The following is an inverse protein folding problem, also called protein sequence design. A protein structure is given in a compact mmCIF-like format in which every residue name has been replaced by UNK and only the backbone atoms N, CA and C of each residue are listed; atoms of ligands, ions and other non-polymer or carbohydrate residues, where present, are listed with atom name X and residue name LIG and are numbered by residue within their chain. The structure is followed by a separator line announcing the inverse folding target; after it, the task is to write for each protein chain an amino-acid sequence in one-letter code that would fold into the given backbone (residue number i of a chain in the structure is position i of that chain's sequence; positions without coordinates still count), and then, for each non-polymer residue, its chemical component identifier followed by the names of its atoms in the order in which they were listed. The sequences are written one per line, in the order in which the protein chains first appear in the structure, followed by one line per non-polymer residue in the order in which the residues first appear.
data_IF_019472913684
#
_entry.id   IF_019472913684
#
_cell.length_a   1.000
_cell.length_b   1.000
_cell.length_c   1.000
_cell.angle_alpha   90.00
_cell.angle_beta   90.00
_cell.angle_gamma   90.00
#
_symmetry.space_group_name_H-M   'P 1'
#
loop_
_entity.id
_entity.type
_entity.pdbx_description
1 polymer ?
#
# COMPACT_ATOMS: atom_id res chain seq x y z
N UNK A 1 11.91 -35.84 4.72
CA UNK A 1 10.98 -35.00 4.89
C UNK A 1 10.62 -33.85 5.72
N UNK A 2 11.24 -32.47 5.85
CA UNK A 2 11.91 -31.95 6.83
C UNK A 2 10.40 -30.75 6.96
N UNK A 3 9.46 -30.87 8.43
CA UNK A 3 8.44 -30.41 8.61
C UNK A 3 8.49 -28.99 8.58
N UNK A 4 8.52 -28.60 7.47
CA UNK A 4 8.57 -26.80 7.64
C UNK A 4 7.25 -26.63 8.82
N UNK A 5 8.23 -25.73 9.85
CA UNK A 5 7.37 -24.97 10.53
C UNK A 5 7.12 -23.77 10.17
N UNK A 6 5.79 -24.02 10.35
CA UNK A 6 4.49 -22.74 9.48
C UNK A 6 4.70 -21.57 10.32
N UNK A 7 4.75 -20.47 10.63
CA UNK A 7 5.19 -19.48 11.45
C UNK A 7 4.17 -19.20 11.67
N UNK A 8 3.40 -18.90 13.40
CA UNK A 8 1.68 -18.58 13.75
C UNK A 8 1.01 -17.77 12.93
N UNK A 9 2.05 -16.71 12.08
CA UNK A 9 1.71 -15.50 11.10
C UNK A 9 0.97 -15.83 9.96
N UNK A 10 1.75 -17.09 9.07
CA UNK A 10 1.47 -17.30 8.20
C UNK A 10 -0.49 -17.79 7.87
N UNK A 11 -1.05 -17.98 9.02
CA UNK A 11 -2.39 -18.34 9.06
C UNK A 11 -3.38 -16.94 8.57
N UNK A 12 -2.89 -15.58 8.57
CA UNK A 12 -3.40 -14.41 7.77
C UNK A 12 -3.05 -14.77 6.54
N UNK A 13 -2.74 -15.18 5.62
CA UNK A 13 -2.49 -15.26 4.36
C UNK A 13 -3.14 -16.71 3.75
N UNK A 14 -3.61 -16.71 2.72
CA UNK A 14 -3.71 -17.75 1.53
C UNK A 14 -2.87 -18.18 0.41
N UNK A 15 -1.34 -18.12 1.43
CA UNK A 15 -0.56 -18.75 0.69
C UNK A 15 -0.88 -20.36 0.13
N UNK A 16 -0.39 -20.28 -0.96
CA UNK A 16 0.33 -22.03 -1.06
C UNK A 16 1.20 -22.46 -0.28
N UNK A 17 0.79 -24.08 0.44
CA UNK A 17 1.24 -24.78 1.26
C UNK A 17 2.39 -25.16 0.94
N UNK A 18 2.69 -25.23 -0.81
CA UNK A 18 3.52 -26.32 -1.21
C UNK A 18 4.44 -25.02 -1.36
N UNK A 19 4.81 -24.18 -1.22
CA UNK A 19 5.45 -22.80 -1.95
C UNK A 19 6.24 -21.70 -0.92
N UNK A 20 7.21 -21.61 -0.60
CA UNK A 20 8.34 -20.84 0.25
C UNK A 20 8.05 -19.77 -0.49
N UNK A 21 7.09 -18.87 -0.10
CA UNK A 21 6.58 -17.67 -0.66
C UNK A 21 8.04 -16.55 -0.03
N UNK A 22 8.92 -15.83 -0.62
CA UNK A 22 10.04 -15.02 0.41
C UNK A 22 9.93 -14.21 -0.05
N UNK A 23 9.13 -13.23 -1.56
CA UNK A 23 9.31 -12.07 -2.35
C UNK A 23 8.48 -11.23 -1.78
N UNK A 24 7.90 -11.09 -0.70
CA UNK A 24 6.59 -10.02 -0.14
C UNK A 24 7.66 -8.47 -0.64
N UNK A 25 8.85 -8.21 -0.80
CA UNK A 25 9.05 -6.92 -1.31
C UNK A 25 8.80 -6.63 -2.54
N UNK A 26 8.93 -7.66 -3.36
CA UNK A 26 8.58 -7.57 -5.35
C UNK A 26 7.14 -7.23 -5.28
N UNK A 27 6.47 -8.51 -4.82
CA UNK A 27 5.11 -8.82 -4.86
C UNK A 27 4.48 -9.42 -3.61
N UNK A 28 4.27 -8.74 -2.69
CA UNK A 28 3.25 -8.80 -1.42
C UNK A 28 1.93 -9.13 -1.64
N UNK A 29 2.24 -10.79 -0.80
CA UNK A 29 0.95 -11.37 -0.57
C UNK A 29 -0.42 -10.34 0.19
N UNK A 30 -1.38 -9.93 -0.18
CA UNK A 30 -2.35 -9.32 0.83
C UNK A 30 -3.22 -10.32 2.18
N UNK A 31 -3.31 -9.81 2.94
CA UNK A 31 -3.51 -10.62 4.45
C UNK A 31 -5.32 -10.66 3.97
N UNK A 32 -5.45 -11.71 4.25
CA UNK A 32 -7.11 -12.25 4.58
C UNK A 32 -7.79 -11.25 4.87
N UNK A 33 -7.30 -10.22 6.00
CA UNK A 33 -8.72 -9.28 6.55
C UNK A 33 -8.79 -8.18 5.54
N UNK A 34 -7.55 -7.71 4.92
CA UNK A 34 -7.46 -6.71 4.06
C UNK A 34 -8.38 -7.13 2.67
N UNK A 35 -8.45 -8.29 2.04
CA UNK A 35 -9.43 -8.62 1.07
C UNK A 35 -10.18 -8.40 1.36
N UNK A 36 -10.46 -9.21 2.42
CA UNK A 36 -12.35 -8.87 2.91
C UNK A 36 -13.06 -7.59 3.29
N UNK A 37 -11.77 -6.79 3.88
CA UNK A 37 -12.62 -5.53 3.38
C UNK A 37 -12.82 -4.44 2.80
N UNK A 38 -11.16 -4.89 1.41
CA UNK A 38 -11.48 -4.52 0.20
C UNK A 38 -13.12 -4.70 -0.69
N UNK A 39 -13.38 -6.42 -0.37
CA UNK A 39 -14.80 -6.77 -1.08
C UNK A 39 -15.97 -5.89 0.11
N UNK A 40 -15.72 -5.91 1.25
CA UNK A 40 -16.78 -5.07 1.69
C UNK A 40 -17.07 -3.27 1.22
N UNK A 41 -15.99 -2.94 0.92
CA UNK A 41 -15.42 -1.46 0.21
C UNK A 41 -16.30 -1.57 -1.01
N UNK A 42 -15.34 -2.16 -1.84
CA UNK A 42 -16.35 -2.53 -2.89
C UNK A 42 -18.02 -2.88 -3.26
N UNK A 43 -18.36 -3.84 -2.57
CA UNK A 43 -19.60 -4.16 -2.52
C UNK A 43 -20.70 -3.17 -2.17
N UNK A 44 -20.10 -2.07 -1.65
CA UNK A 44 -20.56 -0.52 -0.93
C UNK A 44 -20.29 0.49 -2.09
N UNK A 45 -19.83 0.42 -2.43
CA UNK A 45 -19.36 0.96 -4.05
C UNK A 45 -20.50 0.71 -4.73
N UNK A 46 -20.37 -0.49 -5.00
CA UNK A 46 -21.70 -0.80 -6.33
C UNK A 46 -22.99 -0.84 -6.00
N UNK A 47 -23.03 -0.85 -4.46
CA UNK A 47 -24.68 -1.08 -4.38
C UNK A 47 -25.17 0.79 -4.33
N UNK A 48 -24.59 1.67 -4.44
CA UNK A 48 -24.94 3.20 -4.63
C UNK A 48 -23.64 3.89 -5.36
N UNK A 49 -23.21 3.61 -6.29
CA UNK A 49 -21.71 4.46 -6.50
C UNK A 49 -22.04 5.99 -6.63
N UNK A 50 -22.94 6.56 -7.08
CA UNK A 50 -22.82 7.94 -6.98
C UNK A 50 -22.82 8.14 -5.71
N UNK A 51 -23.95 7.90 -4.42
CA UNK A 51 -24.14 8.27 -3.29
C UNK A 51 -22.35 8.25 -2.61
N UNK A 52 -22.02 7.12 -3.04
CA UNK A 52 -20.60 6.48 -2.64
C UNK A 52 -19.42 7.52 -3.23
N UNK A 53 -19.08 7.65 -4.34
CA UNK A 53 -18.03 8.45 -4.77
C UNK A 53 -18.52 9.78 -4.27
N UNK A 54 -19.48 10.85 -4.45
CA UNK A 54 -20.04 12.13 -3.83
C UNK A 54 -20.22 12.40 -2.13
N UNK A 55 -20.29 11.36 -1.83
CA UNK A 55 -20.18 11.57 0.16
C UNK A 55 -18.97 10.87 1.09
N UNK A 56 -19.19 9.53 0.63
CA UNK A 56 -19.16 8.54 1.61
C UNK A 56 -17.13 8.43 1.97
N UNK A 57 -17.05 8.52 0.15
CA UNK A 57 -15.19 8.08 -0.28
C UNK A 57 -14.59 9.27 0.64
N UNK A 58 -14.79 10.28 0.91
CA UNK A 58 -14.15 11.49 1.29
C UNK A 58 -13.69 11.43 2.67
N UNK A 59 -14.82 10.83 3.39
CA UNK A 59 -14.43 10.89 4.95
C UNK A 59 -13.94 9.25 5.25
N UNK A 60 -14.21 8.19 4.18
CA UNK A 60 -13.40 7.23 4.92
C UNK A 60 -11.70 6.75 4.13
N UNK A 61 -11.66 7.93 3.04
CA UNK A 61 -9.87 8.05 2.74
C UNK A 61 -9.32 9.34 4.30
N UNK A 62 -10.03 10.02 4.26
CA UNK A 62 -9.48 10.78 5.84
C UNK A 62 -9.52 10.09 6.69
N UNK A 63 -10.39 8.96 7.28
CA UNK A 63 -10.11 8.26 7.91
C UNK A 63 -8.93 7.26 7.73
N UNK A 64 -9.26 6.87 6.70
CA UNK A 64 -7.53 5.78 6.38
C UNK A 64 -6.21 6.55 6.37
N UNK A 65 -6.50 8.17 6.04
CA UNK A 65 -5.30 9.07 6.00
C UNK A 65 -4.63 8.96 7.65
N UNK A 66 -5.37 9.27 8.87
CA UNK A 66 -5.59 9.51 10.36
C UNK A 66 -4.97 8.47 10.83
N UNK A 67 -5.61 7.00 10.47
CA UNK A 67 -5.24 5.87 10.73
C UNK A 67 -3.25 5.52 10.77
N UNK A 68 -2.97 6.32 9.15
CA UNK A 68 -1.89 6.47 8.64
C UNK A 68 -1.07 7.03 9.31
N UNK A 69 -1.80 8.67 9.93
CA UNK A 69 -0.69 9.55 10.61
C UNK A 69 -0.52 8.84 12.25
N UNK A 70 -1.14 8.44 12.64
CA UNK A 70 -0.68 8.14 13.87
C UNK A 70 0.26 7.02 13.53
N UNK A 71 -0.11 5.86 13.06
CA UNK A 71 1.45 4.90 12.78
C UNK A 71 2.37 5.32 12.49
N UNK A 72 2.29 6.48 11.59
CA UNK A 72 3.67 7.10 11.40
C UNK A 72 4.33 8.41 11.83
N UNK A 73 3.29 8.85 12.82
CA UNK A 73 4.14 9.40 13.84
C UNK A 73 4.04 11.23 13.01
N UNK A 74 2.87 11.15 12.14
CA UNK A 74 3.29 12.65 11.48
C UNK A 74 1.75 13.22 11.00
N UNK A 75 1.90 14.72 10.82
CA UNK A 75 0.23 14.93 10.96
C UNK A 75 -0.22 14.39 9.47
N UNK A 76 -1.79 14.13 9.95
CA UNK A 76 -2.83 13.72 8.42
C UNK A 76 -2.86 14.65 7.27
N UNK A 77 -2.78 15.51 7.28
CA UNK A 77 -2.68 16.39 6.22
C UNK A 77 -1.40 16.60 5.40
N UNK A 78 -0.29 15.79 5.91
CA UNK A 78 0.88 15.67 5.40
C UNK A 78 1.21 14.04 4.86
N UNK A 79 0.10 13.90 4.46
CA UNK A 79 0.04 12.63 4.01
C UNK A 79 -0.87 12.74 2.50
N UNK A 80 -0.62 11.65 1.37
CA UNK A 80 -0.87 11.77 0.21
C UNK A 80 -1.23 10.10 -0.26
N UNK A 81 -2.28 9.86 -0.54
CA UNK A 81 -2.51 8.11 -0.69
C UNK A 81 -2.41 8.22 -2.28
N UNK A 82 -1.48 7.69 -2.69
CA UNK A 82 -0.79 7.51 -4.27
C UNK A 82 -1.29 5.89 -4.59
N UNK A 83 -1.40 5.27 -5.94
CA UNK A 83 -1.52 3.99 -6.51
C UNK A 83 -0.15 3.29 -6.49
N UNK A 84 0.99 4.07 -6.24
CA UNK A 84 2.58 3.50 -6.19
C UNK A 84 3.43 3.82 -5.83
N UNK A 85 4.74 3.47 -5.24
CA UNK A 85 5.48 4.07 -5.03
C UNK A 85 6.29 4.95 -6.38
N UNK A 86 5.99 4.17 -7.73
CA UNK A 86 6.60 5.11 -8.49
C UNK A 86 5.76 6.22 -9.31
N UNK A 87 4.60 6.34 -9.31
CA UNK A 87 3.83 7.31 -9.06
C UNK A 87 4.27 8.87 -8.19
N UNK A 88 5.15 7.95 -6.83
CA UNK A 88 5.52 9.03 -5.62
C UNK A 88 6.26 9.13 -6.02
N UNK A 89 7.30 8.73 -6.16
CA UNK A 89 8.70 9.28 -6.38
C UNK A 89 8.76 10.27 -7.89
N UNK A 90 7.71 9.70 -8.88
CA UNK A 90 7.67 10.95 -10.05
C UNK A 90 7.11 12.41 -9.70
N UNK A 91 5.67 11.83 -8.92
CA UNK A 91 5.17 13.72 -8.54
C UNK A 91 6.47 14.06 -7.96
N UNK A 92 7.09 13.54 -6.41
CA UNK A 92 7.75 14.36 -5.97
C UNK A 92 9.38 15.02 -6.98
N UNK A 93 9.93 13.89 -8.24
CA UNK A 93 10.88 14.62 -8.66
C UNK A 93 10.29 15.50 -9.66
N UNK A 94 9.25 15.89 -10.06
CA UNK A 94 7.97 16.40 -11.37
C UNK A 94 8.03 17.89 -10.22
N UNK A 95 8.04 18.04 -9.11
CA UNK A 95 7.83 19.27 -8.04
C UNK A 95 9.28 19.55 -7.70
N UNK A 96 10.36 19.05 -7.60
CA UNK A 96 11.30 19.68 -7.12
C UNK A 96 12.21 20.84 -8.71
N UNK A 97 12.51 22.11 -8.47
CA UNK A 97 13.08 23.08 -8.94
C UNK A 97 14.85 22.33 -9.13
N UNK A 98 15.43 21.44 -9.82
CA UNK A 98 16.96 21.53 -9.64
C UNK A 98 17.45 22.99 -10.39
N UNK A 99 18.73 22.91 -9.98
CA UNK A 99 19.60 23.99 -10.72
C UNK A 99 20.65 23.17 -10.94
N UNK A 100 21.83 24.03 -12.12
CA UNK A 100 22.77 23.46 -12.59
C UNK A 100 23.91 23.50 -11.43
N UNK A 101 24.47 21.84 -11.52
CA UNK A 101 25.37 21.70 -9.94
C UNK A 101 24.46 20.44 -9.65
N UNK A 102 23.19 20.69 -9.27
CA UNK A 102 22.62 19.75 -8.60
C UNK A 102 22.72 18.04 -8.75
N UNK A 103 22.79 17.49 -7.72
CA UNK A 103 22.94 15.94 -8.26
C UNK A 103 21.70 14.93 -7.70
N UNK A 104 21.87 14.19 -8.04
CA UNK A 104 20.30 12.94 -7.57
C UNK A 104 21.24 11.59 -7.06
N UNK A 105 21.25 11.29 -5.89
CA UNK A 105 21.42 9.71 -5.17
C UNK A 105 20.77 9.25 -5.76
N UNK A 106 21.10 7.67 -6.51
CA UNK A 106 19.98 6.85 -6.78
C UNK A 106 21.02 5.66 -6.43
N UNK A 107 20.27 4.33 -5.94
CA UNK A 107 20.37 2.97 -6.06
C UNK A 107 20.02 2.27 -6.79
N UNK A 108 20.34 1.70 -7.14
CA UNK A 108 20.17 0.74 -8.41
C UNK A 108 19.70 -1.15 -7.47
N UNK A 109 18.68 -1.46 -7.38
CA UNK A 109 18.37 -2.81 -6.53
C UNK A 109 18.62 -3.65 -8.10
N UNK A 110 18.11 -3.71 -8.94
CA UNK A 110 18.33 -4.75 -10.11
C UNK A 110 19.40 -5.53 -10.54
N UNK A 111 20.63 -4.51 -10.21
CA UNK A 111 21.76 -4.51 -10.85
C UNK A 111 22.74 -5.47 -10.05
N UNK A 112 22.76 -5.54 -8.86
CA UNK A 112 23.47 -5.72 -7.90
C UNK A 112 23.43 -7.60 -7.63
#
# INVERSE_FOLDING_TARGET
MVAHSTSPLAAHWDLDPEVSYLNHGSFGATPRAVIEEQRRWQTRLEANPMGFLESEVYGALAAARQALAELLSCDADDLALIENATSGVNTVLRSLRFEPGDEILVLSLIHI
#
